data_IF_316010631005
#
_entry.id   IF_316010631005
#
_cell.length_a   1.000
_cell.length_b   1.000
_cell.length_c   1.000
_cell.angle_alpha   90.00
_cell.angle_beta   90.00
_cell.angle_gamma   90.00
#
_symmetry.space_group_name_H-M   'P 1'
#
loop_
_entity.id
_entity.type
_entity.pdbx_description
1 polymer ?
#
# COMPACT_ATOMS: atom_id res chain seq x y z
N UNK A 1 -10.05 -3.94 -22.11
CA UNK A 1 -9.70 -3.24 -20.76
C UNK A 1 -9.07 -4.29 -19.64
N UNK A 2 -7.77 -3.26 -19.60
CA UNK A 2 -6.30 -4.53 -19.09
C UNK A 2 -7.46 -4.07 -17.56
N UNK A 3 -7.00 -5.96 -16.84
CA UNK A 3 -7.44 -5.54 -15.57
C UNK A 3 -6.26 -5.29 -14.91
N UNK A 4 -6.94 -3.76 -13.96
CA UNK A 4 -6.17 -3.08 -13.02
C UNK A 4 -5.34 -3.45 -12.35
N UNK A 5 -5.34 -5.28 -11.86
CA UNK A 5 -4.64 -5.68 -10.93
C UNK A 5 -3.42 -6.00 -11.55
N UNK A 6 -3.24 -6.57 -12.83
CA UNK A 6 -2.29 -6.84 -13.59
C UNK A 6 -1.54 -5.46 -13.92
N UNK A 7 -2.01 -4.36 -13.96
CA UNK A 7 -1.59 -2.90 -14.24
C UNK A 7 -0.48 -3.25 -12.76
N UNK A 8 -1.20 -2.98 -11.85
CA UNK A 8 -0.84 -2.89 -10.51
C UNK A 8 0.27 -3.72 -10.20
N UNK A 9 0.03 -5.28 -10.64
CA UNK A 9 1.60 -6.22 -10.57
C UNK A 9 2.68 -5.98 -11.48
N UNK A 10 2.46 -5.08 -12.70
CA UNK A 10 3.44 -4.95 -13.77
C UNK A 10 3.93 -3.50 -12.95
N UNK A 11 3.35 -2.38 -12.56
CA UNK A 11 4.45 -1.45 -12.16
C UNK A 11 4.73 -1.91 -10.59
N UNK A 12 4.18 -2.29 -9.71
CA UNK A 12 5.34 -2.55 -8.22
C UNK A 12 6.30 -3.57 -8.79
N UNK A 13 6.20 -4.68 -9.93
CA UNK A 13 7.18 -5.37 -10.01
C UNK A 13 8.60 -4.59 -10.96
N UNK A 14 8.35 -3.87 -11.43
CA UNK A 14 9.87 -3.09 -11.50
C UNK A 14 10.49 -2.54 -10.63
N UNK A 15 12.40 -2.44 -10.65
CA UNK A 15 12.34 -1.70 -9.55
C UNK A 15 11.93 -1.10 -8.98
N UNK A 16 11.96 0.33 -9.71
CA UNK A 16 11.44 1.47 -8.77
C UNK A 16 10.35 1.63 -8.23
N UNK A 17 8.68 0.80 -9.02
CA UNK A 17 7.76 0.50 -8.59
C UNK A 17 8.31 -0.41 -7.18
N UNK A 18 9.12 -1.14 -7.08
CA UNK A 18 9.63 -1.84 -5.36
C UNK A 18 9.47 -0.47 -4.21
N UNK A 19 10.88 -0.16 -5.27
CA UNK A 19 11.60 0.77 -4.34
C UNK A 19 9.95 1.76 -3.45
N UNK A 20 9.03 2.39 -4.56
CA UNK A 20 8.10 3.47 -3.98
C UNK A 20 7.14 2.63 -3.13
N UNK A 21 6.81 0.96 -3.37
CA UNK A 21 6.05 0.61 -2.45
C UNK A 21 6.85 0.48 -0.86
N UNK A 22 7.73 0.15 -1.19
CA UNK A 22 8.68 -0.14 0.07
C UNK A 22 8.58 1.51 0.59
N UNK A 23 8.86 2.66 -0.15
CA UNK A 23 8.45 3.99 0.38
C UNK A 23 7.25 4.41 1.51
N UNK A 24 6.32 3.94 0.47
CA UNK A 24 4.77 3.70 0.75
C UNK A 24 4.36 3.10 2.46
N UNK A 25 5.51 2.06 2.55
CA UNK A 25 4.68 1.13 3.50
C UNK A 25 5.83 1.71 4.24
N UNK A 26 6.88 2.35 4.28
CA UNK A 26 7.86 3.36 5.67
C UNK A 26 6.99 4.65 5.99
N UNK A 27 6.02 5.20 5.13
CA UNK A 27 5.38 6.33 5.82
C UNK A 27 4.35 6.38 5.85
N UNK A 28 3.63 5.22 6.09
CA UNK A 28 2.40 4.83 6.31
C UNK A 28 2.39 3.53 7.25
N UNK A 29 2.47 2.78 6.63
CA UNK A 29 2.21 1.23 7.75
C UNK A 29 3.46 1.06 9.11
N UNK A 30 4.46 1.41 8.92
CA UNK A 30 5.39 1.13 9.86
C UNK A 30 5.42 3.18 10.47
N UNK A 31 4.90 3.64 10.08
CA UNK A 31 4.69 4.37 11.09
C UNK A 31 4.19 4.77 12.37
N UNK A 32 5.21 4.59 13.29
CA UNK A 32 4.73 5.25 14.53
C UNK A 32 3.90 6.53 14.89
N UNK A 33 3.05 6.84 15.63
CA UNK A 33 2.46 7.66 15.85
C UNK A 33 2.94 8.02 17.38
N UNK A 34 2.75 8.97 18.26
CA UNK A 34 3.31 9.39 19.58
C UNK A 34 2.03 9.13 20.18
N UNK A 35 2.69 9.24 21.68
CA UNK A 35 1.32 9.04 22.43
C UNK A 35 -0.05 10.49 22.57
N UNK A 36 0.30 11.66 22.12
CA UNK A 36 -0.63 12.40 22.10
C UNK A 36 -1.16 12.89 20.74
N UNK A 37 -1.32 12.00 19.66
CA UNK A 37 -1.72 11.66 18.75
C UNK A 37 -3.28 12.27 18.67
N UNK A 38 -4.12 13.17 18.27
CA UNK A 38 -5.54 13.13 17.80
C UNK A 38 -6.14 11.95 17.37
N UNK A 39 -7.44 11.40 17.87
CA UNK A 39 -8.30 10.62 17.04
C UNK A 39 -8.63 10.85 15.57
N UNK A 40 -8.06 12.36 15.02
CA UNK A 40 -8.74 12.20 13.65
C UNK A 40 -7.63 11.92 13.09
N UNK A 41 -6.15 12.34 13.46
CA UNK A 41 -4.75 11.91 12.93
C UNK A 41 -4.79 10.51 12.60
N UNK A 42 -5.15 9.72 14.10
CA UNK A 42 -5.64 8.52 14.39
C UNK A 42 -6.38 7.60 12.88
N UNK A 43 -7.11 8.29 13.01
CA UNK A 43 -8.05 7.44 12.08
C UNK A 43 -7.79 8.22 10.32
N UNK A 44 -6.97 9.32 9.76
CA UNK A 44 -6.17 10.00 8.95
C UNK A 44 -5.18 8.81 8.60
N UNK A 45 -4.53 8.39 9.62
CA UNK A 45 -3.51 7.45 9.20
C UNK A 45 -3.98 6.36 9.41
N UNK A 46 -4.89 5.49 9.68
CA UNK A 46 -5.63 4.01 9.60
C UNK A 46 -6.32 4.69 7.94
N UNK A 47 -6.73 5.31 7.66
CA UNK A 47 -7.07 5.44 5.72
C UNK A 47 -6.13 5.31 5.14
N UNK A 48 -4.69 5.85 5.40
CA UNK A 48 -3.51 5.98 4.55
C UNK A 48 -2.77 4.03 4.85
N UNK A 49 -3.31 3.84 5.83
CA UNK A 49 -2.99 2.19 5.81
C UNK A 49 -3.52 1.19 5.43
N UNK A 50 -4.94 1.78 5.09
CA UNK A 50 -6.00 0.79 4.15
C UNK A 50 -5.94 0.79 2.64
N UNK A 51 -5.54 1.96 1.93
CA UNK A 51 -5.12 2.58 0.85
C UNK A 51 -3.78 1.55 0.67
N UNK A 52 -2.54 1.71 1.13
CA UNK A 52 -1.40 0.66 0.84
C UNK A 52 -1.80 -1.08 1.12
N UNK A 53 -2.36 -1.22 2.02
CA UNK A 53 -2.85 -2.62 1.85
C UNK A 53 -3.76 -2.95 0.69
N UNK A 54 -4.39 -2.23 0.10
CA UNK A 54 -5.41 -2.48 -0.76
C UNK A 54 -4.47 -3.01 -2.66
N UNK A 55 -3.32 -1.44 -2.26
CA UNK A 55 -2.39 -1.82 -3.49
C UNK A 55 -1.53 -2.99 -3.28
N UNK A 56 -1.15 -3.27 -2.44
CA UNK A 56 -1.00 -4.64 -1.97
C UNK A 56 -1.73 -6.01 -2.73
N UNK A 57 -2.92 -5.75 -2.00
CA UNK A 57 -4.16 -7.08 -2.84
C UNK A 57 -3.82 -6.87 -4.05
N UNK A 58 -4.18 -5.53 -4.61
CA UNK A 58 -4.52 -5.65 -6.32
C UNK A 58 -2.96 -6.06 -6.76
N UNK A 59 -2.04 -5.91 -6.16
CA UNK A 59 -0.33 -6.67 -6.47
C UNK A 59 -0.49 -8.06 -6.95
N UNK A 60 -0.93 -8.47 -5.81
CA UNK A 60 -1.05 -10.04 -5.04
C UNK A 60 -2.16 -10.72 -6.10
N UNK A 61 -3.29 -10.33 -6.52
CA UNK A 61 -4.05 -10.59 -7.17
C UNK A 61 -3.87 -10.50 -8.65
N UNK A 62 -2.94 -9.30 -8.95
CA UNK A 62 -2.02 -9.50 -10.60
C UNK A 62 -1.33 -10.35 -10.58
N UNK A 63 -0.69 -10.96 -9.50
CA UNK A 63 0.52 -11.89 -9.60
C UNK A 63 -0.53 -13.07 -9.86
N UNK A 64 -1.40 -13.38 -9.21
CA UNK A 64 -1.73 -14.85 -9.39
C UNK A 64 -2.03 -15.35 -7.91
N UNK A 65 -1.53 -14.75 -6.92
CA UNK A 65 -1.20 -15.03 -6.15
C UNK A 65 -3.01 -14.96 -5.65
N UNK A 66 -3.56 -16.47 -5.17
CA UNK A 66 -5.24 -16.99 -4.90
C UNK A 66 -4.38 -16.31 -3.17
N UNK A 67 -4.88 -15.60 -2.64
CA UNK A 67 -5.34 -15.50 -1.30
C UNK A 67 -6.67 -16.37 -0.58
#
# INVERSE_FOLDING_TARGET
MTDISLNYARCFGAPSGRAVLEHLRKITIERTLGPNTSDNELRWAESQRALVRQIEALIARGRGDKS
#
